data_IF_997217073479
#
_entry.id   IF_997217073479
#
_cell.length_a   1.000
_cell.length_b   1.000
_cell.length_c   1.000
_cell.angle_alpha   90.00
_cell.angle_beta   90.00
_cell.angle_gamma   90.00
#
_symmetry.space_group_name_H-M   'P 1'
#
loop_
_entity.id
_entity.type
_entity.pdbx_description
1 polymer ?
#
# COMPACT_ATOMS: atom_id res chain seq x y z
N UNK A 1 16.54 14.98 0.77
CA UNK A 1 16.61 13.52 0.52
C UNK A 1 17.03 13.06 -0.58
N UNK A 2 17.82 13.14 -1.19
CA UNK A 2 18.35 12.16 -2.16
C UNK A 2 17.45 10.97 -2.63
N UNK A 3 16.42 11.80 -4.06
CA UNK A 3 15.50 10.11 -4.40
C UNK A 3 15.90 9.99 -5.64
N UNK A 4 16.06 8.75 -6.22
CA UNK A 4 16.80 7.97 -7.14
C UNK A 4 15.64 7.35 -7.89
N UNK A 5 15.26 7.90 -9.29
CA UNK A 5 13.99 7.43 -10.35
C UNK A 5 14.59 6.42 -10.67
N UNK A 6 13.76 5.32 -11.12
CA UNK A 6 13.50 3.97 -11.16
C UNK A 6 13.15 3.86 -12.15
N UNK A 7 11.62 4.00 -12.50
CA UNK A 7 10.74 4.34 -13.70
C UNK A 7 10.57 5.73 -13.89
N UNK A 8 10.92 6.45 -15.09
CA UNK A 8 9.80 7.15 -15.35
C UNK A 8 8.52 7.24 -16.04
N UNK A 9 7.81 8.66 -16.50
CA UNK A 9 6.52 8.14 -16.80
C UNK A 9 6.76 6.97 -18.51
N UNK A 10 7.46 7.17 -18.95
CA UNK A 10 7.72 6.23 -20.55
C UNK A 10 7.68 4.91 -19.94
N UNK A 11 8.73 4.60 -18.91
CA UNK A 11 8.76 3.15 -18.34
C UNK A 11 7.49 3.04 -17.68
N UNK A 12 6.82 3.94 -16.51
CA UNK A 12 5.57 3.21 -16.36
C UNK A 12 4.62 3.00 -17.27
N UNK A 13 4.35 3.81 -18.38
CA UNK A 13 3.16 3.67 -19.61
C UNK A 13 4.06 2.08 -20.14
N UNK A 14 5.10 1.93 -20.54
CA UNK A 14 5.42 0.58 -21.10
C UNK A 14 5.44 -0.55 -20.06
N UNK A 15 5.67 -0.17 -19.26
CA UNK A 15 4.96 -1.13 -18.12
C UNK A 15 3.58 -1.72 -18.04
N UNK A 16 2.88 -0.84 -18.04
CA UNK A 16 1.32 -1.06 -17.54
C UNK A 16 1.01 -1.66 -19.09
N UNK A 17 1.97 -1.62 -20.22
CA UNK A 17 1.16 -2.11 -21.64
C UNK A 17 2.00 -3.43 -21.34
N UNK A 18 2.60 -3.68 -21.17
CA UNK A 18 3.62 -5.00 -20.91
C UNK A 18 2.78 -6.33 -19.86
N UNK A 19 2.23 -5.53 -18.74
CA UNK A 19 1.36 -6.20 -17.45
C UNK A 19 -0.10 -6.45 -18.51
N UNK A 20 -0.57 -5.70 -19.26
CA UNK A 20 -1.84 -5.60 -19.57
C UNK A 20 -2.13 -6.93 -20.76
N UNK A 21 -0.74 -6.82 -21.45
CA UNK A 21 -0.32 -8.44 -22.70
C UNK A 21 -0.33 -9.66 -21.34
N UNK A 22 0.17 -9.83 -20.31
CA UNK A 22 -0.06 -10.80 -19.44
C UNK A 22 -0.83 -11.14 -19.00
N UNK A 23 -2.08 -10.10 -18.56
CA UNK A 23 -3.38 -10.47 -17.62
C UNK A 23 -3.84 -11.10 -19.37
N UNK A 24 -4.21 -10.44 -20.17
CA UNK A 24 -4.77 -10.74 -21.25
C UNK A 24 -4.50 -12.84 -21.76
N UNK A 25 -2.91 -12.52 -21.98
CA UNK A 25 -2.65 -14.31 -22.08
C UNK A 25 -3.03 -14.94 -21.36
N UNK A 26 -2.78 -15.07 -19.85
CA UNK A 26 -3.05 -15.25 -18.97
C UNK A 26 -4.63 -15.84 -18.67
N UNK A 27 -5.24 -14.52 -18.67
CA UNK A 27 -6.71 -14.61 -18.75
C UNK A 27 -7.47 -15.74 -19.82
N UNK A 28 -7.08 -15.71 -21.29
CA UNK A 28 -7.81 -16.29 -22.41
C UNK A 28 -9.41 -15.45 -22.64
N UNK A 29 -10.26 -16.54 -22.55
CA UNK A 29 -11.39 -16.34 -22.64
C UNK A 29 -12.18 -16.08 -20.97
N UNK A 30 -11.64 -16.31 -20.02
CA UNK A 30 -12.55 -15.77 -18.67
C UNK A 30 -13.09 -14.79 -18.83
N UNK A 31 -14.47 -14.79 -17.99
CA UNK A 31 -14.82 -13.46 -17.61
C UNK A 31 -13.62 -12.36 -16.74
N UNK A 32 -13.21 -11.78 -17.14
CA UNK A 32 -11.81 -11.02 -16.49
C UNK A 32 -12.44 -9.27 -15.77
N UNK A 33 -12.07 -9.08 -14.30
CA UNK A 33 -12.55 -7.54 -13.65
C UNK A 33 -11.39 -7.33 -13.45
N UNK A 34 -11.38 -5.93 -13.14
CA UNK A 34 -10.18 -5.19 -12.57
C UNK A 34 -10.70 -4.09 -11.41
N UNK A 35 -9.49 -4.33 -9.99
CA UNK A 35 -10.20 -4.24 -9.07
C UNK A 35 -9.14 -3.36 -8.30
N UNK A 36 -8.88 -1.79 -8.07
CA UNK A 36 -7.78 -1.27 -7.69
C UNK A 36 -7.78 -0.58 -6.14
N UNK A 37 -6.78 -0.69 -5.69
CA UNK A 37 -6.70 -0.86 -4.79
C UNK A 37 -6.02 0.52 -3.63
N UNK A 38 -7.01 1.20 -3.05
CA UNK A 38 -7.04 2.70 -2.70
C UNK A 38 -5.61 3.01 -2.49
N UNK A 39 -4.75 4.23 -2.24
CA UNK A 39 -4.89 5.06 -3.51
C UNK A 39 -4.56 5.08 -4.63
N UNK A 40 -3.30 4.48 -5.18
CA UNK A 40 -2.97 4.73 -6.45
C UNK A 40 -2.55 3.19 -7.10
N UNK A 41 -3.41 2.58 -6.56
CA UNK A 41 -4.06 1.10 -7.10
C UNK A 41 -4.72 1.53 -8.08
N UNK A 42 -5.61 2.53 -7.47
CA UNK A 42 -7.14 2.24 -8.51
C UNK A 42 -6.80 3.71 -9.55
N UNK A 43 -6.40 4.91 -10.00
CA UNK A 43 -5.60 4.98 -11.02
C UNK A 43 -4.99 3.93 -12.18
N UNK A 44 -3.90 3.31 -11.73
CA UNK A 44 -3.29 2.34 -12.42
C UNK A 44 -4.42 1.21 -12.56
N UNK A 45 -5.25 0.61 -12.00
CA UNK A 45 -6.29 -0.13 -11.82
C UNK A 45 -7.13 0.26 -13.59
N UNK A 46 -7.53 1.55 -13.91
CA UNK A 46 -7.89 2.01 -14.79
C UNK A 46 -7.18 2.15 -15.61
N UNK A 47 -5.98 2.45 -15.85
CA UNK A 47 -4.80 2.68 -17.23
C UNK A 47 -5.13 0.80 -17.74
N UNK A 48 -4.60 0.43 -16.71
CA UNK A 48 -4.62 -1.52 -17.27
C UNK A 48 -5.88 -1.85 -17.68
N UNK A 49 -7.33 -1.63 -17.26
CA UNK A 49 -8.48 -2.25 -17.63
C UNK A 49 -8.29 -1.36 -18.78
N UNK A 50 -7.84 -0.20 -19.19
CA UNK A 50 -8.12 0.76 -20.78
C UNK A 50 -7.40 -0.53 -21.69
N UNK A 51 -5.76 -0.67 -21.56
CA UNK A 51 -5.08 -1.64 -22.24
C UNK A 51 -5.69 -2.89 -22.60
N UNK A 52 -6.43 -3.65 -21.50
CA UNK A 52 -6.55 -4.55 -21.49
C UNK A 52 -8.00 -4.74 -22.38
N UNK A 53 -8.80 -3.75 -22.29
CA UNK A 53 -10.16 -3.67 -23.25
C UNK A 53 -10.11 -3.81 -24.83
N UNK A 54 -8.54 -2.61 -24.94
CA UNK A 54 -8.10 -2.37 -26.42
C UNK A 54 -7.40 -3.58 -26.64
N UNK A 55 -6.71 -4.53 -25.99
CA UNK A 55 -5.93 -5.61 -26.40
C UNK A 55 -7.02 -6.76 -26.99
N UNK A 56 -8.00 -6.86 -26.00
CA UNK A 56 -8.95 -7.95 -26.31
C UNK A 56 -10.82 -7.53 -27.21
N UNK A 57 -10.74 -6.37 -27.08
CA UNK A 57 -11.75 -5.40 -28.13
C UNK A 57 -13.21 -5.88 -27.22
N UNK A 58 -12.98 -6.15 -25.94
CA UNK A 58 -14.29 -6.49 -24.54
C UNK A 58 -13.69 -5.56 -23.92
N UNK A 59 -15.74 -5.35 -23.16
CA UNK A 59 -15.71 -4.37 -22.06
C UNK A 59 -15.10 -4.99 -20.65
N UNK A 60 -14.16 -4.69 -20.16
CA UNK A 60 -13.84 -5.17 -18.80
C UNK A 60 -14.19 -4.20 -17.48
N UNK A 61 -14.71 -4.75 -16.45
CA UNK A 61 -15.18 -4.30 -15.46
C UNK A 61 -14.25 -3.32 -14.73
N UNK A 62 -14.24 -2.81 -13.88
CA UNK A 62 -13.58 -2.00 -13.40
C UNK A 62 -14.18 -1.51 -11.85
N UNK A 63 -13.82 -1.56 -10.98
CA UNK A 63 -14.07 -1.50 -9.65
C UNK A 63 -12.79 -1.13 -8.63
N UNK A 64 -13.03 -0.32 -7.68
CA UNK A 64 -11.88 -0.12 -6.23
C UNK A 64 -12.64 -0.25 -5.07
N UNK A 65 -11.36 -0.26 -4.40
CA UNK A 65 -11.51 -1.07 -3.14
C UNK A 65 -10.34 0.22 -2.21
N UNK A 66 -11.83 0.70 -0.78
CA UNK A 66 -10.47 0.98 0.18
C UNK A 66 -10.30 0.37 1.35
N UNK A 67 -9.16 0.12 1.50
CA UNK A 67 -8.87 -0.67 3.00
C UNK A 67 -8.16 0.03 4.07
N UNK A 68 -8.64 0.99 3.93
CA UNK A 68 -8.19 2.23 5.15
C UNK A 68 -8.38 1.62 6.27
N UNK A 69 -10.09 0.77 6.45
CA UNK A 69 -10.21 0.00 7.98
C UNK A 69 -9.12 -0.74 8.46
N UNK A 70 -8.94 -1.77 7.28
CA UNK A 70 -8.16 -2.73 7.67
C UNK A 70 -6.48 -3.07 7.86
N UNK A 71 -6.03 -2.01 7.98
CA UNK A 71 -4.79 -1.72 8.37
C UNK A 71 -4.85 -2.01 10.31
N UNK A 72 -4.00 -2.98 10.21
CA UNK A 72 -3.88 -3.75 11.72
C UNK A 72 -2.48 -2.85 12.58
N UNK A 73 -2.05 -1.33 11.49
CA UNK A 73 -1.49 -0.81 11.86
C UNK A 73 -1.89 0.59 13.06
N UNK A 74 -3.21 0.68 13.29
CA UNK A 74 -3.67 1.77 13.85
C UNK A 74 -3.14 2.65 14.86
N UNK A 75 -2.28 1.12 15.15
CA UNK A 75 -1.55 1.39 16.50
C UNK A 75 -0.03 2.02 16.42
N UNK A 76 0.38 1.42 15.67
CA UNK A 76 2.23 2.10 15.19
C UNK A 76 2.53 3.11 14.56
N UNK A 77 1.40 3.77 13.71
CA UNK A 77 1.70 5.32 13.93
C UNK A 77 1.67 6.35 14.44
N UNK A 78 1.87 6.48 15.60
CA UNK A 78 1.84 7.42 16.83
C UNK A 78 2.03 9.01 16.05
N UNK A 79 0.94 9.73 16.23
CA UNK A 79 0.98 10.87 15.20
C UNK A 79 0.89 10.81 13.89
N UNK A 80 0.22 10.27 12.80
CA UNK A 80 -0.66 11.02 11.84
C UNK A 80 -2.06 10.97 11.94
N UNK A 81 -2.62 11.31 11.15
CA UNK A 81 -4.36 11.93 11.38
C UNK A 81 -5.20 10.44 11.08
N UNK A 82 -6.43 10.48 11.58
CA UNK A 82 -7.33 9.50 11.67
C UNK A 82 -7.89 9.41 9.96
N UNK A 83 -7.24 8.10 9.54
CA UNK A 83 -7.49 7.16 8.19
C UNK A 83 -8.68 7.72 7.56
N UNK A 84 -8.41 8.52 6.26
CA UNK A 84 -9.06 9.13 5.22
C UNK A 84 -9.88 7.64 4.83
N UNK A 85 -11.27 7.79 4.93
CA UNK A 85 -11.98 6.71 4.60
C UNK A 85 -12.84 6.99 2.58
N UNK A 86 -12.55 6.40 1.93
CA UNK A 86 -13.28 6.42 0.50
C UNK A 86 -13.93 5.10 0.94
N UNK A 87 -15.12 5.61 -0.07
CA UNK A 87 -15.58 4.17 -0.19
C UNK A 87 -15.42 3.30 -1.11
N UNK A 88 -15.44 1.89 -0.94
CA UNK A 88 -15.10 0.60 -1.83
C UNK A 88 -16.39 0.92 -3.07
N UNK A 89 -15.75 0.46 -4.16
CA UNK A 89 -16.85 0.82 -5.45
C UNK A 89 -16.84 -0.55 -6.44
N UNK A 90 -17.76 -1.73 -6.03
CA UNK A 90 -17.16 -2.59 -7.01
C UNK A 90 -19.18 -2.78 -7.29
N UNK A 91 -19.58 -2.31 -8.20
CA UNK A 91 -21.39 -2.27 -8.97
C UNK A 91 -20.78 -3.24 -9.92
N UNK A 92 -20.91 -4.24 -10.14
CA UNK A 92 -20.58 -5.22 -11.14
C UNK A 92 -20.66 -6.73 -10.39
N UNK A 93 -21.47 -7.67 -11.00
CA UNK A 93 -21.19 -9.38 -9.71
C UNK A 93 -20.02 -9.88 -10.56
N UNK A 94 -18.81 -10.42 -9.03
CA UNK A 94 -17.57 -10.54 -8.92
C UNK A 94 -17.75 -11.88 -9.55
N UNK A 95 -19.21 -12.84 -9.11
CA UNK A 95 -18.86 -14.33 -8.81
C UNK A 95 -18.42 -15.20 -10.19
N UNK A 96 -17.52 -15.68 -10.26
CA UNK A 96 -16.99 -16.85 -11.05
C UNK A 96 -16.35 -15.90 -11.96
N UNK A 97 -16.14 -14.79 -11.44
CA UNK A 97 -15.33 -14.02 -12.55
C UNK A 97 -13.63 -14.54 -11.96
N UNK A 98 -12.77 -13.70 -13.06
CA UNK A 98 -11.23 -13.53 -12.22
C UNK A 98 -10.89 -11.94 -11.67
N UNK A 99 -10.78 -11.83 -11.03
CA UNK A 99 -10.65 -10.78 -10.69
C UNK A 99 -9.26 -10.38 -10.31
N UNK A 100 -8.46 -9.00 -10.80
CA UNK A 100 -6.65 -8.66 -11.16
C UNK A 100 -7.21 -7.66 -9.84
N UNK A 101 -6.39 -7.89 -8.73
CA UNK A 101 -6.32 -6.88 -7.89
C UNK A 101 -5.37 -5.94 -8.10
N UNK A 102 -5.35 -4.91 -8.32
CA UNK A 102 -4.13 -3.92 -8.94
C UNK A 102 -3.60 -2.95 -7.57
N UNK A 103 -2.37 -3.17 -7.13
CA UNK A 103 -1.43 -2.33 -6.27
C UNK A 103 -0.65 -1.29 -6.62
N UNK A 104 0.38 -0.03 -6.35
CA UNK A 104 1.43 0.38 -7.03
C UNK A 104 2.61 -0.20 -6.06
N UNK A 105 2.78 -0.60 -5.34
CA UNK A 105 3.78 -1.32 -4.40
C UNK A 105 3.82 -2.48 -3.52
N UNK A 106 4.17 -3.68 -3.65
CA UNK A 106 4.09 -4.98 -3.23
C UNK A 106 5.37 -5.13 -2.27
N UNK A 107 4.91 -5.07 -0.70
CA UNK A 107 5.62 -5.02 0.29
C UNK A 107 5.27 -5.65 1.53
N UNK A 108 4.69 -6.06 2.29
CA UNK A 108 4.44 -6.66 3.33
C UNK A 108 3.57 -8.28 2.58
N UNK A 109 2.91 -7.85 2.48
CA UNK A 109 0.94 -8.26 1.93
C UNK A 109 -0.20 -7.92 2.36
N UNK A 110 0.04 -6.87 3.59
CA UNK A 110 -0.80 -6.69 4.60
C UNK A 110 -1.85 -5.97 3.85
N UNK A 111 -1.75 -5.27 2.84
CA UNK A 111 -2.64 -4.41 1.95
C UNK A 111 -3.58 -5.44 1.13
N UNK A 112 -2.80 -6.70 0.65
CA UNK A 112 -3.35 -7.44 -0.46
C UNK A 112 -4.47 -8.32 0.38
N UNK A 113 -3.89 -8.84 1.73
CA UNK A 113 -4.89 -9.37 2.37
C UNK A 113 -6.17 -8.73 2.50
N UNK A 114 -6.55 -7.86 2.83
CA UNK A 114 -7.06 -6.67 3.64
C UNK A 114 -8.35 -6.42 2.22
N UNK A 115 -7.35 -6.25 1.22
CA UNK A 115 -8.08 -6.13 -0.56
C UNK A 115 -9.03 -7.33 -0.96
N UNK A 116 -8.04 -8.84 -0.61
CA UNK A 116 -9.18 -10.00 -1.05
C UNK A 116 -10.10 -10.35 0.32
N UNK A 117 -9.82 -9.73 1.65
CA UNK A 117 -11.19 -9.52 2.52
C UNK A 117 -12.19 -8.75 1.65
N UNK A 118 -12.00 -7.66 1.65
CA UNK A 118 -13.01 -6.61 1.15
C UNK A 118 -13.50 -7.29 0.17
N UNK A 119 -12.78 -7.87 -1.28
CA UNK A 119 -13.07 -8.53 -2.22
C UNK A 119 -14.41 -9.55 -2.15
N UNK A 120 -13.85 -10.07 -0.90
CA UNK A 120 -15.43 -11.59 -0.54
C UNK A 120 -16.61 -10.59 0.09
N UNK A 121 -16.69 -10.03 0.36
CA UNK A 121 -17.91 -8.86 0.53
C UNK A 121 -18.81 -8.85 -0.42
N UNK A 122 -18.17 -8.61 -1.91
CA UNK A 122 -18.87 -8.75 -2.35
C UNK A 122 -19.50 -9.54 -3.77
N UNK A 123 -18.99 -10.65 -3.30
CA UNK A 123 -19.13 -11.78 -3.86
C UNK A 123 -17.81 -13.24 -4.17
N UNK A 124 -18.34 -13.95 -4.34
CA UNK A 124 -16.98 -15.34 -4.96
C UNK A 124 -16.13 -15.54 -6.28
N UNK A 125 -15.25 -14.64 -6.35
CA UNK A 125 -14.92 -14.47 -8.04
C UNK A 125 -14.09 -16.37 -7.89
N UNK A 126 -13.67 -16.91 -8.99
CA UNK A 126 -13.41 -18.28 -9.28
C UNK A 126 -11.70 -17.54 -8.80
N UNK A 127 -11.28 -16.77 -9.58
CA UNK A 127 -9.68 -16.67 -9.10
C UNK A 127 -9.51 -14.72 -8.99
N UNK A 128 -8.60 -15.18 -7.67
CA UNK A 128 -8.52 -13.81 -7.42
C UNK A 128 -6.40 -13.31 -8.07
N UNK A 129 -6.25 -12.54 -9.05
CA UNK A 129 -4.84 -12.21 -9.14
C UNK A 129 -4.43 -10.75 -8.38
N UNK A 130 -3.14 -10.53 -8.18
CA UNK A 130 -2.38 -9.32 -8.12
C UNK A 130 -1.56 -8.94 -9.01
N UNK A 131 -1.78 -7.56 -9.76
CA UNK A 131 -0.69 -6.90 -10.37
C UNK A 131 -0.04 -5.70 -9.74
N UNK A 132 0.82 -5.42 -9.97
CA UNK A 132 1.55 -4.59 -8.95
C UNK A 132 2.60 -3.58 -9.93
N UNK A 133 2.73 -2.78 -10.20
CA UNK A 133 3.83 -1.76 -11.01
C UNK A 133 5.02 -1.79 -10.24
N UNK A 134 5.55 -2.00 -8.79
CA UNK A 134 6.62 -2.17 -8.35
C UNK A 134 6.48 -3.29 -7.54
N UNK A 135 7.15 -4.32 -7.18
CA UNK A 135 7.48 -5.16 -6.08
C UNK A 135 8.93 -5.07 -5.26
N UNK A 136 9.19 -4.29 -4.20
CA UNK A 136 10.26 -4.07 -3.33
C UNK A 136 10.85 -5.62 -2.21
N UNK A 137 10.22 -6.48 -2.24
CA UNK A 137 10.48 -7.20 -1.34
C UNK A 137 10.21 -7.39 0.30
N UNK A 138 10.50 -8.35 0.70
CA UNK A 138 10.24 -8.20 2.58
C UNK A 138 8.59 -8.63 2.76
N UNK A 139 8.36 -9.71 2.32
CA UNK A 139 7.64 -10.85 2.40
C UNK A 139 6.64 -10.59 4.05
N UNK A 140 5.69 -10.72 4.87
CA UNK A 140 5.07 -10.67 6.08
C UNK A 140 4.63 -12.05 5.94
N UNK A 141 3.68 -11.83 4.48
CA UNK A 141 2.72 -12.73 4.11
C UNK A 141 2.90 -13.12 3.03
N UNK A 142 2.35 -14.66 2.77
CA UNK A 142 3.00 -15.65 1.78
C UNK A 142 1.98 -14.95 0.56
N UNK A 143 2.16 -13.85 -0.06
CA UNK A 143 0.97 -13.35 -1.03
C UNK A 143 2.28 -13.19 -2.16
N UNK A 144 2.38 -13.49 -3.64
CA UNK A 144 3.03 -13.12 -4.59
C UNK A 144 2.43 -12.73 -5.70
N UNK A 145 2.65 -11.48 -5.74
CA UNK A 145 1.92 -11.34 -7.00
C UNK A 145 2.44 -11.79 -8.93
N UNK A 146 1.23 -12.15 -9.46
CA UNK A 146 1.07 -12.41 -10.57
C UNK A 146 1.39 -12.32 -11.62
N UNK A 147 1.33 -10.02 -11.61
CA UNK A 147 2.36 -9.83 -12.68
C UNK A 147 3.37 -8.59 -11.98
N UNK A 148 3.94 -8.30 -12.31
CA UNK A 148 5.33 -7.17 -11.67
C UNK A 148 5.33 -6.63 -12.88
N UNK A 149 5.66 -5.52 -12.59
CA UNK A 149 6.22 -4.23 -13.49
C UNK A 149 7.45 -3.74 -13.27
N UNK A 150 8.24 -4.07 -12.12
CA UNK A 150 9.57 -3.83 -12.01
C UNK A 150 9.97 -4.32 -10.14
N UNK A 151 10.62 -5.52 -10.18
CA UNK A 151 11.56 -5.93 -9.18
C UNK A 151 12.13 -4.56 -8.60
N UNK A 152 12.71 -4.24 -7.33
CA UNK A 152 13.02 -3.56 -6.70
C UNK A 152 13.95 -4.23 -5.57
N UNK A 153 14.84 -4.73 -5.43
CA UNK A 153 15.63 -4.57 -4.28
C UNK A 153 15.71 -3.87 -3.62
N UNK A 154 15.29 -3.77 -2.57
CA UNK A 154 15.23 -2.19 -1.60
C UNK A 154 15.98 -3.11 -0.22
N UNK A 155 16.47 -1.94 0.37
CA UNK A 155 16.87 -2.68 2.12
C UNK A 155 15.45 -2.23 3.04
N UNK A 156 15.13 -2.53 3.85
CA UNK A 156 14.01 -2.42 4.77
C UNK A 156 14.11 -0.83 5.63
N UNK A 157 15.27 0.08 5.22
CA UNK A 157 15.24 1.64 5.39
C UNK A 157 14.82 2.39 4.38
N UNK A 158 14.95 2.45 3.18
CA UNK A 158 14.26 2.19 2.19
C UNK A 158 12.77 2.60 1.49
N UNK A 159 12.44 3.57 1.03
CA UNK A 159 11.12 3.93 0.66
C UNK A 159 10.93 3.86 -0.75
N UNK A 160 9.99 3.08 -1.56
CA UNK A 160 9.56 3.01 -2.88
C UNK A 160 7.97 3.88 -2.69
N UNK A 161 8.37 5.36 -3.87
CA UNK A 161 7.77 6.37 -4.20
C UNK A 161 7.03 6.19 -5.45
N UNK A 162 5.61 5.49 -5.01
CA UNK A 162 4.94 5.61 -6.72
C UNK A 162 4.56 7.27 -6.82
N UNK A 163 4.43 7.61 -7.69
CA UNK A 163 3.78 8.99 -8.00
C UNK A 163 3.14 8.79 -9.55
N UNK A 164 1.56 9.16 -9.44
CA UNK A 164 0.78 8.68 -10.52
C UNK A 164 0.30 9.84 -11.17
N UNK A 165 0.21 10.52 -12.37
CA UNK A 165 -0.48 11.91 -12.81
C UNK A 165 -1.30 12.14 -12.33
N UNK A 166 -2.45 11.09 -12.35
CA UNK A 166 -4.28 11.51 -11.39
C UNK A 166 -3.76 11.59 -10.24
N UNK A 167 -2.72 11.96 -9.51
CA UNK A 167 -2.94 11.95 -7.90
C UNK A 167 -1.50 13.41 -7.94
N UNK A 168 -0.14 13.08 -8.24
CA UNK A 168 0.69 13.58 -8.39
C UNK A 168 1.09 14.63 -9.42
N UNK A 169 0.52 14.35 -10.31
CA UNK A 169 0.68 15.21 -11.73
C UNK A 169 1.76 14.79 -12.76
N UNK A 170 2.56 13.85 -12.20
CA UNK A 170 3.78 13.12 -12.99
C UNK A 170 3.50 11.61 -12.90
N UNK A 171 3.87 10.91 -13.56
CA UNK A 171 4.09 9.16 -13.24
C UNK A 171 5.40 8.95 -12.86
N UNK A 172 6.01 8.59 -11.99
CA UNK A 172 7.55 7.95 -11.45
C UNK A 172 7.37 6.85 -10.53
N UNK A 173 8.14 6.17 -10.70
CA UNK A 173 9.12 5.32 -9.44
C UNK A 173 10.02 5.69 -8.71
N UNK A 174 10.35 6.08 -7.55
CA UNK A 174 11.60 6.42 -6.63
C UNK A 174 11.69 5.86 -5.96
N UNK A 175 13.31 5.95 -5.83
CA UNK A 175 14.03 5.13 -4.49
C UNK A 175 14.18 6.22 -3.37
N UNK A 176 13.98 6.19 -2.13
CA UNK A 176 14.53 7.02 -0.89
C UNK A 176 14.86 6.47 -0.08
N UNK A 177 16.01 6.58 1.16
CA UNK A 177 16.21 6.52 2.45
C UNK A 177 14.88 7.17 2.88
N UNK A 178 14.25 6.58 3.60
CA UNK A 178 13.65 6.76 5.05
C UNK A 178 14.53 8.02 5.85
N UNK A 179 14.14 8.77 5.93
CA UNK A 179 14.38 9.46 6.70
C UNK A 179 14.17 9.18 8.53
N UNK A 180 15.50 9.53 8.85
CA UNK A 180 15.83 9.06 10.40
C UNK A 180 14.56 10.09 11.33
N UNK A 181 13.91 9.36 11.92
CA UNK A 181 12.58 10.01 12.79
C UNK A 181 13.63 11.05 13.57
N UNK A 182 13.14 12.07 13.18
CA UNK A 182 13.89 13.81 13.86
C UNK A 182 13.29 13.16 15.51
N UNK A 183 14.46 13.14 16.42
CA UNK A 183 13.94 13.00 17.87
C UNK A 183 13.89 14.06 18.44
N UNK A 184 12.44 14.24 18.81
CA UNK A 184 11.97 15.63 20.18
C UNK A 184 13.16 15.65 20.28
N UNK A 185 13.67 17.17 20.79
CA UNK A 185 14.81 17.31 21.53
C UNK A 185 14.38 16.68 22.53
N UNK A 186 15.45 16.57 23.81
CA UNK A 186 15.23 16.27 25.23
C UNK A 186 14.55 16.92 25.86
N UNK A 187 13.77 16.82 27.18
CA UNK A 187 13.39 18.04 27.27
C UNK A 187 14.55 18.86 28.80
N UNK A 188 15.02 19.81 28.14
CA UNK A 188 15.99 20.61 29.47
C UNK A 188 15.89 20.20 30.57
N UNK A 189 16.88 19.50 31.31
CA UNK A 189 16.43 19.28 32.53
C UNK A 189 17.03 20.92 33.36
N UNK A 190 15.84 21.44 33.72
CA UNK A 190 16.33 21.87 35.11
C UNK A 190 15.83 22.15 35.97
N UNK A 191 16.10 22.07 37.21
CA UNK A 191 16.36 21.76 38.44
C UNK A 191 17.45 21.65 39.61
N UNK A 192 17.35 23.33 39.52
CA UNK A 192 18.55 23.39 40.49
C UNK A 192 17.46 24.10 41.64
N UNK A 193 18.01 23.47 43.02
CA UNK A 193 18.00 24.07 44.12
C UNK A 193 17.05 24.22 44.63
N UNK A 194 16.18 23.44 46.31
CA UNK A 194 16.52 23.86 47.30
C UNK A 194 15.67 23.10 48.05
N UNK A 195 17.12 22.32 49.34
CA UNK A 195 16.55 21.96 50.89
C UNK A 195 16.37 23.46 51.72
N UNK A 196 15.90 23.19 52.82
CA UNK A 196 16.54 22.55 53.87
C UNK A 196 15.64 21.56 54.80
N UNK A 197 16.50 20.79 55.67
CA UNK A 197 15.98 20.44 56.83
C UNK A 197 14.39 21.37 58.12
N UNK A 198 14.05 20.15 58.06
CA UNK A 198 13.88 20.50 59.94
C UNK A 198 13.58 19.06 60.78
N UNK A 199 14.03 18.43 61.71
CA UNK A 199 14.15 17.70 62.60
C UNK A 199 13.79 17.37 63.78
N UNK A 200 13.66 16.39 64.41
CA UNK A 200 13.00 15.65 65.85
C UNK A 200 11.53 15.33 65.78
N UNK A 201 10.93 14.60 66.19
CA UNK A 201 11.71 13.24 67.16
C UNK A 201 10.87 12.33 66.72
N UNK A 202 11.02 11.56 68.01
CA UNK A 202 10.68 10.60 69.06
C UNK A 202 10.07 9.06 68.92
N UNK A 203 10.70 8.28 69.35
CA UNK A 203 9.46 6.86 70.07
C UNK A 203 9.47 6.06 69.16
N UNK A 204 9.55 4.56 69.01
CA UNK A 204 9.63 3.47 69.64
C UNK A 204 10.52 2.10 69.74
N UNK A 205 10.75 1.93 70.88
CA UNK A 205 10.97 0.49 71.30
C UNK A 205 10.68 -0.19 72.43
N UNK A 206 10.20 -1.38 72.22
CA UNK A 206 9.40 -2.56 73.52
C UNK A 206 8.39 -2.08 74.23
N UNK A 207 7.79 -3.10 74.38
CA UNK A 207 7.20 -4.68 73.99
C UNK A 207 5.72 -4.74 73.94
#
# INVERSE_FOLDING_TARGET
>A
MQEKVVLDGEDVQRTLVRIAHEIVERAGDEDLAVVGIHRRGAPLASRLRDNVADLTGRDVPLGDVDISFYRDDVGLRAGHAQPVVHASHIDFGIDGATVVLVDDVMYTGRTVRAAIEALFDYGRPRRVQLAVLADRGHRELPFRPDYVGKNLPTARAERVNVRVAELDGRDEVAISRAGAPSGRPAPDGDGSSRAPANETTGREGRA
#
